data_IF_294731515771
#
_entry.id   IF_294731515771
#
_cell.length_a   1.000
_cell.length_b   1.000
_cell.length_c   1.000
_cell.angle_alpha   90.00
_cell.angle_beta   90.00
_cell.angle_gamma   90.00
#
_symmetry.space_group_name_H-M   'P 1'
#
loop_
_entity.id
_entity.type
_entity.pdbx_description
1 polymer ?
#
# COMPACT_ATOMS: atom_id res chain seq x y z
N UNK A 1 10.70 29.08 3.38
CA UNK A 1 10.15 28.77 1.59
C UNK A 1 9.45 27.52 1.87
N UNK A 2 8.30 27.45 1.68
CA UNK A 2 7.39 25.56 1.70
C UNK A 2 7.88 25.04 0.69
N UNK A 3 8.43 24.07 0.66
CA UNK A 3 8.79 23.31 -0.30
C UNK A 3 7.58 22.50 -0.53
N UNK A 4 6.89 22.91 -1.71
CA UNK A 4 5.75 21.72 -1.66
C UNK A 4 6.40 20.51 -2.36
N UNK A 5 5.60 19.49 -1.30
CA UNK A 5 6.07 18.37 -1.55
C UNK A 5 5.40 17.38 -2.64
N UNK A 6 6.59 17.26 -3.47
CA UNK A 6 6.13 16.85 -4.85
C UNK A 6 5.49 15.39 -4.85
N UNK A 7 4.09 15.45 -5.09
CA UNK A 7 3.43 13.88 -4.80
C UNK A 7 4.05 12.42 -6.07
N UNK A 8 4.49 11.42 -5.97
CA UNK A 8 5.22 10.71 -6.62
C UNK A 8 3.90 9.28 -6.27
N UNK A 9 3.40 8.99 -7.81
CA UNK A 9 2.54 8.02 -8.14
C UNK A 9 3.12 6.74 -8.05
N UNK A 10 2.95 5.42 -7.55
CA UNK A 10 3.45 4.55 -8.40
C UNK A 10 1.89 3.53 -8.48
N UNK A 11 1.35 3.02 -10.14
CA UNK A 11 0.81 2.22 -10.10
C UNK A 11 1.09 0.30 -10.83
N UNK A 12 0.56 -0.26 -9.91
CA UNK A 12 1.24 -1.58 -11.08
C UNK A 12 -0.15 -2.16 -11.19
N UNK A 13 0.37 -3.20 -12.33
CA UNK A 13 -0.79 -4.72 -12.72
C UNK A 13 0.52 -5.47 -12.94
N UNK A 14 -0.39 -6.65 -12.27
CA UNK A 14 -0.34 -7.55 -11.65
C UNK A 14 -0.84 -9.51 -11.87
N UNK A 15 0.16 -10.11 -12.59
CA UNK A 15 -0.18 -11.67 -12.89
C UNK A 15 0.42 -12.39 -12.82
N UNK A 16 0.60 -12.92 -11.22
CA UNK A 16 1.19 -14.59 -11.26
C UNK A 16 0.65 -15.94 -11.48
N UNK A 17 1.75 -16.51 -11.77
CA UNK A 17 1.31 -18.06 -11.62
C UNK A 17 2.53 -18.90 -10.97
N UNK A 18 2.31 -20.21 -10.29
CA UNK A 18 3.18 -20.71 -9.80
C UNK A 18 3.07 -22.00 -10.57
N UNK A 19 4.41 -22.86 -10.56
CA UNK A 19 4.28 -23.91 -11.28
C UNK A 19 4.16 -24.97 -10.62
N UNK A 20 3.55 -24.72 -8.92
CA UNK A 20 3.54 -25.86 -7.85
C UNK A 20 1.88 -26.06 -8.15
N UNK A 21 1.21 -25.04 -8.35
CA UNK A 21 -0.28 -25.00 -9.15
C UNK A 21 -0.69 -24.33 -10.59
N UNK A 22 -0.61 -25.25 -11.54
CA UNK A 22 -0.31 -25.03 -12.79
C UNK A 22 -1.75 -24.80 -13.01
N UNK A 23 -2.86 -24.88 -12.24
CA UNK A 23 -4.22 -25.00 -13.04
C UNK A 23 -4.67 -23.67 -12.37
N UNK A 24 -4.27 -22.72 -11.73
CA UNK A 24 -4.82 -21.48 -11.03
C UNK A 24 -3.93 -20.41 -11.11
N UNK A 25 -4.55 -19.11 -11.49
CA UNK A 25 -3.95 -18.22 -11.10
C UNK A 25 -3.46 -17.89 -9.86
N UNK A 26 -1.85 -17.42 -9.67
CA UNK A 26 -1.38 -17.48 -8.09
C UNK A 26 -2.47 -16.08 -7.65
N UNK A 27 -1.80 -14.67 -8.44
CA UNK A 27 -2.54 -13.32 -7.63
C UNK A 27 -2.49 -12.91 -9.04
N UNK A 28 -3.61 -11.89 -9.71
CA UNK A 28 -3.92 -11.07 -10.58
C UNK A 28 -4.49 -9.63 -9.82
N UNK A 29 -4.33 -8.60 -10.21
CA UNK A 29 -4.77 -7.46 -9.66
C UNK A 29 -4.12 -6.33 -10.15
N UNK A 30 -4.48 -5.33 -9.67
CA UNK A 30 -3.80 -3.95 -9.45
C UNK A 30 -3.68 -3.09 -8.40
N UNK A 31 -2.46 -2.43 -8.12
CA UNK A 31 -2.02 -2.20 -6.80
C UNK A 31 -1.79 -0.32 -7.16
N UNK A 32 -2.46 0.78 -5.94
CA UNK A 32 -1.73 1.90 -6.43
C UNK A 32 -1.11 2.29 -4.98
N UNK A 33 0.11 3.22 -4.85
CA UNK A 33 0.46 3.81 -3.70
C UNK A 33 1.06 5.34 -3.99
N UNK A 34 1.07 6.03 -3.66
CA UNK A 34 1.40 7.49 -3.04
C UNK A 34 2.46 7.42 -1.85
N UNK A 35 3.58 8.41 -2.36
CA UNK A 35 4.33 8.82 -1.79
C UNK A 35 4.39 9.85 -0.28
N UNK A 36 5.55 8.88 0.78
CA UNK A 36 5.10 10.00 1.85
C UNK A 36 3.95 9.35 2.61
N UNK A 37 2.58 8.59 2.28
CA UNK A 37 1.58 7.93 3.00
C UNK A 37 2.57 6.33 3.41
N UNK A 38 1.88 5.96 4.35
CA UNK A 38 2.09 4.79 4.85
C UNK A 38 0.27 3.91 4.99
N UNK A 39 0.82 2.73 4.35
CA UNK A 39 -0.52 1.89 3.77
C UNK A 39 -0.50 1.35 5.61
N UNK A 40 -0.09 0.79 6.05
CA UNK A 40 -0.05 0.20 7.35
C UNK A 40 1.52 0.34 8.23
N UNK A 41 1.18 0.61 9.79
CA UNK A 41 2.53 0.45 10.35
C UNK A 41 2.91 -1.11 10.68
N UNK A 42 2.10 -1.77 10.47
CA UNK A 42 2.30 -3.12 11.06
C UNK A 42 2.82 -4.36 9.39
N UNK A 43 2.72 -3.61 8.88
CA UNK A 43 3.20 -4.16 7.27
C UNK A 43 4.76 -3.91 7.22
N UNK A 44 5.42 -3.21 8.25
CA UNK A 44 6.89 -2.42 8.06
C UNK A 44 7.77 -4.13 8.97
N UNK A 45 7.21 -4.80 9.89
CA UNK A 45 7.67 -5.92 10.58
C UNK A 45 8.53 -6.75 10.10
N UNK A 46 8.89 -6.94 8.87
CA UNK A 46 9.66 -7.89 7.66
C UNK A 46 9.98 -7.66 6.12
N UNK A 47 10.62 -6.14 6.17
CA UNK A 47 10.72 -5.81 4.85
C UNK A 47 12.06 -7.05 3.95
N UNK A 48 11.16 -7.59 2.90
CA UNK A 48 11.74 -8.62 2.15
C UNK A 48 12.94 -7.69 1.20
N UNK A 49 12.32 -6.54 1.27
CA UNK A 49 13.70 -5.69 0.36
C UNK A 49 14.24 -4.70 1.57
N UNK A 50 15.09 -4.33 1.22
CA UNK A 50 15.96 -3.14 1.71
C UNK A 50 16.08 -1.92 0.99
N UNK A 51 15.56 -0.86 2.11
CA UNK A 51 15.51 0.67 1.55
C UNK A 51 16.97 1.18 1.90
N UNK A 52 17.92 1.31 0.31
CA UNK A 52 18.94 1.67 0.81
C UNK A 52 19.42 3.31 0.85
N UNK A 53 19.49 3.61 1.98
CA UNK A 53 19.86 5.08 2.18
C UNK A 53 21.13 5.75 1.12
N UNK A 54 20.88 6.48 0.60
CA UNK A 54 21.60 7.58 -0.39
C UNK A 54 22.63 8.29 0.76
N UNK A 55 24.02 8.74 0.66
CA UNK A 55 24.63 9.69 1.13
C UNK A 55 24.46 10.91 1.41
N UNK A 56 23.80 11.66 0.04
CA UNK A 56 23.22 12.34 0.20
C UNK A 56 21.72 12.63 0.89
N UNK A 57 20.89 12.02 0.87
CA UNK A 57 20.22 12.21 1.67
C UNK A 57 19.63 11.41 2.55
N UNK A 58 20.35 10.84 3.92
CA UNK A 58 20.35 10.46 4.71
C UNK A 58 19.03 10.95 5.71
N UNK A 59 18.41 11.83 5.51
CA UNK A 59 17.15 12.01 6.34
C UNK A 59 15.72 11.78 5.81
N UNK A 60 16.10 11.33 4.05
CA UNK A 60 15.11 10.82 3.01
C UNK A 60 14.59 9.08 3.75
N UNK A 61 13.79 9.30 4.47
CA UNK A 61 12.94 7.99 4.52
C UNK A 61 12.75 6.91 3.32
N UNK A 62 13.60 6.31 2.73
CA UNK A 62 13.16 5.45 0.99
C UNK A 62 12.32 4.43 1.84
N UNK A 63 12.02 3.94 2.80
CA UNK A 63 11.18 3.33 2.90
C UNK A 63 9.55 3.89 2.73
N UNK A 64 9.32 5.08 2.52
CA UNK A 64 8.26 5.82 2.39
C UNK A 64 8.14 6.30 0.73
N UNK A 65 9.03 5.85 0.00
CA UNK A 65 8.86 6.06 -1.40
C UNK A 65 7.36 5.28 -2.21
N UNK A 66 7.06 5.31 -3.12
CA UNK A 66 5.74 4.89 -3.63
C UNK A 66 5.94 3.60 -3.93
N UNK A 67 7.02 3.39 -4.97
CA UNK A 67 7.25 1.90 -5.66
C UNK A 67 7.86 1.16 -4.33
N UNK A 68 8.73 1.33 -4.06
CA UNK A 68 9.48 0.63 -2.51
C UNK A 68 7.73 -0.11 -1.41
N UNK A 69 6.89 1.05 -0.96
CA UNK A 69 5.76 0.51 -0.60
C UNK A 69 4.75 -0.50 -1.44
N UNK A 70 4.66 -0.32 -2.30
CA UNK A 70 4.11 -0.92 -3.47
C UNK A 70 4.90 -2.67 -3.70
N UNK A 71 5.84 -2.33 -4.26
CA UNK A 71 6.93 -4.14 -4.44
C UNK A 71 6.25 -4.71 -2.62
N UNK A 72 6.94 -4.15 -1.38
CA UNK A 72 6.71 -4.22 -0.61
C UNK A 72 5.08 -5.10 -0.34
N UNK A 73 4.05 -4.62 -0.67
CA UNK A 73 2.64 -4.68 -0.36
C UNK A 73 2.65 -6.41 -1.50
N UNK A 74 3.18 -5.94 -2.51
CA UNK A 74 3.20 -7.08 -3.66
C UNK A 74 4.04 -9.03 -2.73
N UNK A 75 4.94 -8.13 -2.27
CA UNK A 75 5.98 -9.35 -1.09
C UNK A 75 4.53 -9.83 -0.12
N UNK A 76 3.53 -8.92 0.35
CA UNK A 76 2.67 -9.73 0.98
C UNK A 76 1.76 -10.51 0.68
N UNK A 77 1.37 -9.66 0.01
CA UNK A 77 -0.03 -10.38 -1.40
C UNK A 77 0.46 -12.17 -1.10
N UNK A 78 1.86 -11.87 -1.80
CA UNK A 78 2.36 -13.50 -2.11
C UNK A 78 2.19 -14.01 -1.01
N UNK A 79 3.05 -13.75 -0.07
CA UNK A 79 3.29 -14.28 1.32
C UNK A 79 1.82 -14.54 1.96
N UNK A 80 0.40 -13.84 1.39
CA UNK A 80 -0.55 -14.65 2.35
C UNK A 80 -1.38 -15.43 1.26
N UNK A 81 -0.94 -15.13 -0.48
CA UNK A 81 -1.38 -16.18 -1.46
C UNK A 81 -0.66 -17.79 -1.06
N UNK A 82 0.66 -17.96 0.13
CA UNK A 82 0.88 -19.44 0.84
C UNK A 82 2.27 -19.15 -0.34
N UNK A 83 2.98 -18.03 -0.87
CA UNK A 83 4.07 -18.27 -1.05
C UNK A 83 4.87 -17.90 0.08
N UNK A 84 5.54 -18.84 0.67
CA UNK A 84 6.58 -18.07 1.73
C UNK A 84 8.02 -17.75 1.44
N UNK A 85 8.23 -16.20 1.26
CA UNK A 85 9.53 -15.82 0.61
C UNK A 85 10.70 -15.98 1.12
N UNK A 86 11.03 -17.00 1.91
CA UNK A 86 12.45 -17.71 2.89
C UNK A 86 12.26 -18.56 2.24
N UNK A 87 11.73 -19.31 1.77
CA UNK A 87 11.54 -20.51 1.04
C UNK A 87 12.65 -20.33 -0.64
N UNK A 88 13.52 -20.91 -1.10
CA UNK A 88 14.01 -20.11 -2.38
C UNK A 88 13.29 -20.97 -3.51
N UNK A 89 12.60 -22.30 -2.70
CA UNK A 89 11.77 -23.08 -3.95
C UNK A 89 10.52 -22.66 -4.20
N UNK A 90 10.07 -22.41 -3.20
CA UNK A 90 8.20 -21.46 -3.30
C UNK A 90 8.78 -20.47 -4.28
N UNK A 91 9.83 -19.91 -3.70
CA UNK A 91 10.12 -18.35 -4.69
C UNK A 91 10.87 -18.50 -6.48
N UNK A 92 11.20 -19.47 -6.50
CA UNK A 92 11.81 -19.81 -7.97
C UNK A 92 9.99 -20.08 -8.83
N UNK A 93 9.43 -20.59 -8.17
CA UNK A 93 8.12 -21.44 -8.63
C UNK A 93 7.06 -20.40 -9.06
N UNK A 94 7.36 -19.08 -8.64
CA UNK A 94 6.51 -18.14 -9.01
C UNK A 94 7.16 -17.45 -10.24
N UNK A 95 5.69 -17.05 -11.40
CA UNK A 95 6.66 -16.82 -12.50
C UNK A 95 5.04 -15.69 -13.39
N UNK A 96 5.15 -14.71 -14.21
CA UNK A 96 4.07 -13.75 -14.72
C UNK A 96 5.26 -12.89 -15.03
N UNK A 97 4.31 -11.61 -15.20
CA UNK A 97 4.36 -10.16 -15.06
C UNK A 97 4.16 -9.26 -14.12
N UNK A 98 5.03 -8.38 -13.74
CA UNK A 98 4.86 -6.69 -13.10
C UNK A 98 5.19 -6.11 -13.79
N UNK A 99 3.96 -4.66 -14.03
CA UNK A 99 4.00 -4.08 -14.82
C UNK A 99 3.65 -2.73 -13.78
N UNK A 100 4.72 -2.17 -13.70
CA UNK A 100 4.88 -0.76 -12.71
C UNK A 100 4.79 0.37 -13.79
N UNK A 101 3.98 1.00 -13.38
CA UNK A 101 3.64 2.96 -14.25
C UNK A 101 4.02 3.49 -13.07
N UNK A 102 5.15 4.40 -13.34
CA UNK A 102 5.14 5.99 -12.44
C UNK A 102 4.97 7.05 -13.37
N UNK A 103 4.49 8.03 -12.08
CA UNK A 103 4.45 9.58 -12.49
C UNK A 103 5.66 10.03 -12.69
N UNK A 104 6.80 10.00 -12.06
CA UNK A 104 7.85 10.37 -12.28
C UNK A 104 9.33 8.89 -11.97
N UNK A 105 10.79 9.74 -12.93
CA UNK A 105 11.67 8.42 -12.25
C UNK A 105 11.66 8.25 -11.03
N UNK A 106 11.86 6.95 -10.94
CA UNK A 106 12.53 6.30 -9.74
C UNK A 106 13.29 6.77 -9.16
N UNK A 107 13.49 7.02 -7.55
CA UNK A 107 15.32 7.33 -6.82
C UNK A 107 15.74 5.94 -6.85
N UNK A 108 17.28 6.12 -6.85
CA UNK A 108 18.11 5.23 -6.90
C UNK A 108 18.23 3.90 -6.16
N UNK A 109 17.29 4.11 -4.32
CA UNK A 109 17.47 3.63 -3.79
C UNK A 109 15.93 2.81 -4.13
N UNK A 110 15.06 3.16 -4.77
CA UNK A 110 14.11 2.00 -5.45
C UNK A 110 14.17 0.83 -6.63
N UNK A 111 15.43 2.08 -7.54
CA UNK A 111 16.14 1.01 -8.65
C UNK A 111 16.84 -0.60 -7.93
N UNK A 112 16.96 -0.15 -6.60
CA UNK A 112 17.97 -1.21 -5.81
C UNK A 112 16.53 -2.14 -5.41
N UNK A 113 15.85 -1.50 -4.88
CA UNK A 113 14.91 -2.62 -4.30
C UNK A 113 14.05 -3.29 -6.30
N UNK A 114 13.82 -2.82 -7.39
CA UNK A 114 14.07 -3.50 -8.57
C UNK A 114 14.81 -4.64 -8.61
N UNK A 115 15.70 -4.37 -8.57
CA UNK A 115 16.88 -5.31 -8.33
C UNK A 115 16.92 -6.09 -7.43
N UNK A 116 16.48 -6.20 -6.21
CA UNK A 116 16.59 -7.27 -4.82
C UNK A 116 15.01 -8.02 -5.50
N UNK A 117 13.34 -7.10 -6.02
CA UNK A 117 12.37 -8.01 -6.54
C UNK A 117 12.90 -9.05 -7.69
N UNK A 118 13.56 -8.32 -8.73
CA UNK A 118 14.11 -9.44 -9.69
C UNK A 118 14.66 -11.08 -8.92
N UNK A 119 15.76 -10.50 -8.26
CA UNK A 119 16.86 -11.31 -7.71
C UNK A 119 16.11 -12.45 -7.02
N UNK A 120 15.05 -11.91 -5.69
CA UNK A 120 14.20 -12.81 -5.40
C UNK A 120 13.49 -13.52 -5.74
N UNK A 121 12.65 -13.17 -7.56
CA UNK A 121 11.54 -14.03 -8.00
C UNK A 121 11.79 -14.07 -9.26
N UNK A 122 12.64 -15.01 -9.62
CA UNK A 122 13.42 -14.90 -10.86
C UNK A 122 12.89 -15.04 -12.28
N UNK A 123 11.39 -15.88 -11.78
CA UNK A 123 10.34 -15.99 -13.31
C UNK A 123 9.82 -15.05 -13.36
N UNK A 124 9.65 -13.88 -12.19
CA UNK A 124 8.54 -13.01 -12.63
C UNK A 124 9.05 -11.92 -13.58
N UNK A 125 9.19 -11.12 -14.43
CA UNK A 125 9.38 -10.25 -15.49
C UNK A 125 8.73 -9.04 -14.83
N UNK A 126 10.05 -7.47 -14.73
CA UNK A 126 9.24 -6.71 -13.67
C UNK A 126 9.74 -5.50 -15.22
N UNK A 127 8.66 -5.18 -15.69
CA UNK A 127 8.39 -3.91 -16.06
C UNK A 127 8.66 -2.55 -16.04
N UNK A 128 8.88 -1.76 -15.95
CA UNK A 128 9.34 0.03 -15.30
C UNK A 128 8.98 0.67 -16.36
N UNK A 129 7.68 1.69 -16.29
CA UNK A 129 7.55 2.99 -17.03
C UNK A 129 7.36 3.76 -16.47
N UNK A 130 7.88 4.69 -16.99
CA UNK A 130 7.95 6.37 -16.26
C UNK A 130 7.42 7.53 -17.45
N UNK A 131 6.05 7.56 -17.45
CA UNK A 131 6.04 8.76 -18.48
C UNK A 131 4.79 9.69 -17.97
N UNK A 132 4.88 11.08 -18.50
CA UNK A 132 3.91 12.22 -18.46
C UNK A 132 2.63 11.53 -18.72
N UNK A 133 2.32 10.84 -19.69
CA UNK A 133 0.96 10.57 -19.82
C UNK A 133 0.35 9.62 -19.13
N UNK A 134 1.22 9.22 -17.86
CA UNK A 134 0.37 8.60 -16.52
C UNK A 134 -0.45 9.49 -15.63
N UNK A 135 -0.30 10.84 -15.64
CA UNK A 135 -1.12 12.07 -15.00
C UNK A 135 -2.45 11.85 -15.27
N UNK A 136 -3.04 11.73 -16.40
CA UNK A 136 -4.36 11.80 -16.75
C UNK A 136 -5.35 10.48 -16.51
N UNK A 137 -4.78 9.32 -16.22
CA UNK A 137 -4.96 7.83 -15.67
C UNK A 137 -5.17 8.31 -14.19
N UNK A 138 -3.92 8.37 -13.38
CA UNK A 138 -4.02 8.70 -12.27
C UNK A 138 -5.11 9.98 -11.40
N UNK A 139 -5.30 10.97 -12.27
CA UNK A 139 -6.48 11.93 -11.72
C UNK A 139 -7.79 11.05 -11.83
N UNK A 140 -8.09 10.26 -12.71
CA UNK A 140 -9.19 9.61 -12.03
C UNK A 140 -9.07 8.37 -10.89
N UNK A 141 -7.98 8.07 -11.10
CA UNK A 141 -8.07 7.17 -9.52
C UNK A 141 -7.84 7.62 -8.54
N UNK A 142 -7.64 9.03 -8.43
CA UNK A 142 -7.67 9.70 -7.24
C UNK A 142 -9.05 10.54 -6.52
N UNK A 143 -9.58 10.92 -7.91
CA UNK A 143 -11.22 10.87 -7.61
C UNK A 143 -11.77 9.80 -7.27
N UNK A 144 -11.44 8.27 -7.94
CA UNK A 144 -12.67 7.32 -7.40
C UNK A 144 -12.08 6.69 -5.90
N UNK A 145 -10.35 6.91 -5.47
CA UNK A 145 -9.93 7.23 -4.06
C UNK A 145 -11.00 8.15 -3.21
N UNK A 146 -10.93 9.22 -3.35
CA UNK A 146 -11.65 9.90 -2.75
C UNK A 146 -12.73 9.87 -3.00
N UNK A 147 -13.68 9.58 -3.46
CA UNK A 147 -15.05 9.16 -3.61
C UNK A 147 -14.98 7.72 -2.62
N UNK A 148 -14.56 6.65 -2.93
CA UNK A 148 -14.76 5.76 -1.63
C UNK A 148 -14.41 5.48 -0.28
N UNK A 149 -13.80 6.86 -0.13
CA UNK A 149 -12.85 7.31 1.15
C UNK A 149 -14.24 8.12 1.87
N UNK A 150 -14.53 8.92 0.92
CA UNK A 150 -15.83 10.04 1.48
C UNK A 150 -17.15 8.70 1.99
N UNK A 151 -17.26 7.49 1.03
CA UNK A 151 -18.34 6.76 1.21
C UNK A 151 -18.45 6.00 2.31
N UNK A 152 -17.27 5.21 2.76
CA UNK A 152 -16.50 4.77 4.04
C UNK A 152 -16.78 5.34 5.00
N UNK A 153 -16.53 6.86 5.51
CA UNK A 153 -16.49 8.08 6.25
C UNK A 153 -18.13 8.16 6.53
N UNK A 154 -18.76 8.13 5.83
CA UNK A 154 -19.97 8.40 5.39
C UNK A 154 -20.81 7.19 6.14
N UNK A 155 -20.60 5.65 6.04
CA UNK A 155 -21.10 4.69 6.58
C UNK A 155 -20.43 4.42 7.98
N UNK A 156 -19.07 5.01 8.61
CA UNK A 156 -18.86 4.97 9.71
C UNK A 156 -19.60 5.97 10.49
N UNK A 157 -19.66 6.74 9.89
CA UNK A 157 -20.89 7.93 10.84
C UNK A 157 -22.01 7.36 11.37
N UNK A 158 -23.39 7.05 9.88
CA UNK A 158 -24.14 6.18 9.79
C UNK A 158 -24.13 5.38 11.09
N UNK A 159 -23.36 4.48 11.03
CA UNK A 159 -22.92 3.39 12.01
C UNK A 159 -22.45 3.68 13.70
N UNK A 160 -21.67 4.70 13.32
CA UNK A 160 -21.77 5.23 15.30
C UNK A 160 -23.29 6.45 15.49
N UNK A 161 -23.82 6.89 14.83
CA UNK A 161 -25.08 7.59 14.94
C UNK A 161 -26.05 6.67 15.40
N UNK A 162 -26.34 5.31 14.56
CA UNK A 162 -27.58 3.77 14.59
C UNK A 162 -26.59 3.41 16.58
N UNK A 163 -25.67 2.81 16.49
CA UNK A 163 -25.12 2.66 18.06
C UNK A 163 -25.68 3.78 19.07
N UNK A 164 -24.91 5.16 18.73
CA UNK A 164 -25.86 5.84 19.99
C UNK A 164 -26.90 6.02 19.74
N UNK A 165 -28.16 5.93 18.60
CA UNK A 165 -29.37 5.61 19.01
C UNK A 165 -29.68 4.69 19.56
N UNK A 166 -29.25 3.45 19.55
CA UNK A 166 -29.69 2.59 20.20
C UNK A 166 -29.34 2.99 22.21
N UNK A 167 -28.20 2.97 22.10
CA UNK A 167 -27.50 3.41 23.78
C UNK A 167 -28.85 4.24 24.36
N UNK A 168 -28.87 4.96 23.30
CA UNK A 168 -29.71 6.20 24.03
C UNK A 168 -31.49 5.76 24.85
N UNK A 169 -31.75 4.52 23.76
CA UNK A 169 -33.41 4.07 23.93
C UNK A 169 -33.06 2.73 25.17
N UNK A 170 -31.62 2.56 25.20
CA UNK A 170 -31.56 1.51 26.44
C UNK A 170 -31.23 2.16 27.46
N UNK A 171 -30.97 3.27 27.43
CA UNK A 171 -30.38 4.20 29.10
C UNK A 171 -31.31 5.43 28.51
N UNK A 172 -32.69 5.60 29.17
CA UNK A 172 -33.61 6.84 28.81
C UNK A 172 -33.66 7.48 29.88
N UNK A 173 -32.94 7.07 30.93
CA UNK A 173 -33.02 7.60 32.36
C UNK A 173 -31.50 8.18 32.67
N UNK A 174 -30.69 7.89 31.55
CA UNK A 174 -28.96 8.89 32.08
C UNK A 174 -29.35 10.21 31.17
N UNK A 175 -29.59 11.13 32.38
CA UNK A 175 -29.88 12.47 32.21
C UNK A 175 -27.96 13.06 32.17
N UNK A 176 -27.20 12.79 31.02
CA UNK A 176 -26.01 13.22 30.95
C UNK A 176 -25.88 14.53 31.84
N UNK A 177 -24.98 14.19 33.45
CA UNK A 177 -24.40 15.02 33.88
C UNK A 177 -25.37 15.82 34.99
N UNK A 178 -25.13 14.72 36.35
CA UNK A 178 -25.04 15.73 37.31
C UNK A 178 -23.63 16.31 37.23
N UNK A 179 -23.18 17.47 37.17
CA UNK A 179 -21.82 18.19 37.58
C UNK A 179 -20.84 17.51 38.47
N UNK A 180 -19.93 16.76 38.40
CA UNK A 180 -18.89 16.86 39.24
C UNK A 180 -18.40 18.23 39.71
N UNK A 181 -19.01 19.26 40.47
CA UNK A 181 -18.52 20.28 41.13
C UNK A 181 -17.90 19.88 42.28
N UNK A 182 -16.93 19.19 42.39
CA UNK A 182 -15.35 19.10 43.21
C UNK A 182 -15.13 20.27 43.62
N UNK A 183 -15.46 20.91 44.75
CA UNK A 183 -14.35 21.72 45.41
C UNK A 183 -13.79 21.12 46.45
N UNK A 184 -12.33 21.08 46.03
CA UNK A 184 -11.23 20.76 47.26
C UNK A 184 -10.03 21.06 46.99
#
# INVERSE_FOLDING_TARGET
>A
AQTVHRRIYAFAEYHFASTLRPMASLLEGTSFHLNGLRSDPESARRPWLCAVPLPISKWVDRTLCAEFQLLTEIFEMLNRAGIEMTSPELRHSVHGLLSLYLSEPSCVSCTGAFKQFQTLLPGVDLLVECSSVVEPLMARTEMDLEARQREDEEERERREAAEAARWAEEHPDWKGGDEWSGDG
#
